data_IF_403484722691
#
_entry.id   IF_403484722691
#
_cell.length_a   1.000
_cell.length_b   1.000
_cell.length_c   1.000
_cell.angle_alpha   90.00
_cell.angle_beta   90.00
_cell.angle_gamma   90.00
#
_symmetry.space_group_name_H-M   'P 1'
#
loop_
_entity.id
_entity.type
_entity.pdbx_description
1 polymer ?
#
# COMPACT_ATOMS: atom_id res chain seq x y z
N UNK A 1 14.16 110.33 -57.75
CA UNK A 1 15.42 109.61 -58.38
C UNK A 1 16.56 110.32 -57.66
N UNK A 2 17.38 109.74 -57.13
CA UNK A 2 17.20 108.15 -57.07
C UNK A 2 18.80 108.27 -55.82
N UNK A 3 18.40 106.74 -55.10
CA UNK A 3 19.73 106.17 -54.11
C UNK A 3 20.94 106.73 -52.74
N UNK A 4 20.17 105.80 -51.97
CA UNK A 4 20.78 104.70 -50.61
C UNK A 4 21.28 106.35 -49.68
N UNK A 5 21.11 106.69 -48.49
CA UNK A 5 21.48 106.99 -47.14
C UNK A 5 22.02 105.27 -46.41
N UNK A 6 23.22 105.37 -46.76
CA UNK A 6 24.14 104.33 -45.50
C UNK A 6 23.87 105.28 -44.10
N UNK A 7 23.39 104.80 -42.96
CA UNK A 7 23.54 105.24 -41.65
C UNK A 7 23.97 104.56 -40.45
N UNK A 8 25.18 104.67 -40.20
CA UNK A 8 25.90 104.13 -39.26
C UNK A 8 24.94 104.42 -38.38
N UNK A 9 25.26 103.53 -37.07
CA UNK A 9 24.40 103.89 -35.50
C UNK A 9 25.82 103.57 -34.54
N UNK A 10 26.44 104.61 -33.83
CA UNK A 10 27.32 104.83 -32.76
C UNK A 10 27.30 104.18 -31.74
N UNK A 11 27.96 103.48 -30.66
CA UNK A 11 28.43 103.85 -29.50
C UNK A 11 28.35 103.01 -28.36
N UNK A 12 29.33 102.41 -27.58
CA UNK A 12 28.28 101.54 -26.27
C UNK A 12 28.43 102.64 -25.30
N UNK A 13 27.72 102.18 -23.82
CA UNK A 13 27.64 102.38 -22.76
C UNK A 13 26.50 102.76 -21.75
N UNK A 14 26.65 102.15 -20.49
CA UNK A 14 27.03 101.53 -19.49
C UNK A 14 26.58 100.51 -18.99
N UNK A 15 27.63 99.25 -18.84
CA UNK A 15 27.18 98.20 -17.32
C UNK A 15 26.54 98.54 -17.03
N UNK A 16 24.85 97.91 -16.74
CA UNK A 16 24.37 97.76 -15.52
C UNK A 16 24.30 95.98 -14.97
N UNK A 17 25.45 96.15 -13.89
CA UNK A 17 25.42 95.12 -13.22
C UNK A 17 24.01 94.09 -12.88
N UNK A 18 23.50 93.09 -13.91
CA UNK A 18 22.66 92.31 -12.81
C UNK A 18 23.02 91.68 -10.98
N UNK A 19 22.87 92.29 -10.78
CA UNK A 19 22.64 91.98 -9.03
C UNK A 19 21.93 90.43 -9.03
N UNK A 20 22.65 89.12 -8.87
CA UNK A 20 21.64 87.67 -8.57
C UNK A 20 20.32 87.81 -7.55
N UNK A 21 19.59 87.43 -8.45
CA UNK A 21 17.82 87.21 -7.85
C UNK A 21 18.29 86.95 -6.25
N UNK A 22 17.89 87.07 -5.34
CA UNK A 22 18.11 86.16 -3.98
C UNK A 22 17.26 84.89 -3.81
N UNK A 23 16.41 84.89 -4.65
CA UNK A 23 15.57 83.46 -4.37
C UNK A 23 16.02 82.69 -5.42
N UNK A 24 17.10 82.68 -6.37
CA UNK A 24 17.77 82.02 -7.20
C UNK A 24 18.57 81.43 -6.61
N UNK A 25 19.92 82.19 -6.18
CA UNK A 25 20.81 81.44 -4.87
C UNK A 25 20.22 80.61 -4.16
N UNK A 26 19.13 80.75 -3.00
CA UNK A 26 18.64 80.21 -1.88
C UNK A 26 17.87 78.68 -2.97
N UNK A 27 17.51 78.60 -3.73
CA UNK A 27 16.75 77.62 -4.59
C UNK A 27 18.34 76.85 -5.21
N UNK A 28 18.77 77.33 -5.26
CA UNK A 28 20.40 76.60 -6.11
C UNK A 28 21.25 75.89 -4.58
N UNK A 29 21.02 76.72 -3.44
CA UNK A 29 21.86 75.81 -2.03
C UNK A 29 20.52 75.02 -1.81
N UNK A 30 19.23 74.82 -1.63
CA UNK A 30 18.69 74.15 -1.50
C UNK A 30 18.37 72.78 -2.24
N UNK A 31 18.85 73.31 -3.84
CA UNK A 31 19.64 72.06 -4.46
C UNK A 31 20.49 71.30 -4.25
N UNK A 32 21.90 71.87 -3.89
CA UNK A 32 22.97 71.39 -3.52
C UNK A 32 22.82 70.18 -2.33
N UNK A 33 21.82 71.18 -1.37
CA UNK A 33 21.82 70.16 -0.32
C UNK A 33 21.04 68.96 -0.66
N UNK A 34 20.04 69.07 -1.23
CA UNK A 34 18.93 67.79 -1.82
C UNK A 34 20.29 66.71 -2.64
N UNK A 35 21.19 66.76 -3.03
CA UNK A 35 21.74 66.55 -3.96
C UNK A 35 23.00 65.88 -2.65
N UNK A 36 23.73 65.86 -2.33
CA UNK A 36 24.75 66.33 -0.43
C UNK A 36 23.48 65.03 0.04
N UNK A 37 21.89 65.08 0.33
CA UNK A 37 21.80 64.47 0.64
C UNK A 37 21.26 62.88 0.38
N UNK A 38 21.14 62.98 -1.22
CA UNK A 38 20.78 62.25 -1.55
C UNK A 38 22.06 61.18 -2.06
N UNK A 39 22.88 61.57 -2.19
CA UNK A 39 24.35 60.78 -1.98
C UNK A 39 24.19 60.22 -0.70
N UNK A 40 24.25 60.48 0.51
CA UNK A 40 24.27 60.23 1.55
C UNK A 40 23.65 59.24 1.67
N UNK A 41 22.16 58.81 1.71
CA UNK A 41 21.38 58.08 1.31
C UNK A 41 21.84 56.57 1.12
N UNK A 42 22.10 57.17 -0.27
CA UNK A 42 22.54 56.21 -1.75
C UNK A 42 23.99 55.47 -0.75
N UNK A 43 24.81 56.24 0.12
CA UNK A 43 26.09 55.70 0.76
C UNK A 43 25.57 54.47 2.00
N UNK A 44 24.55 55.22 2.88
CA UNK A 44 24.06 54.04 3.83
C UNK A 44 23.30 53.16 3.38
N UNK A 45 22.28 53.53 2.07
CA UNK A 45 21.73 52.11 1.57
C UNK A 45 22.35 50.50 0.77
N UNK A 46 24.07 51.13 0.78
CA UNK A 46 24.90 49.96 0.10
C UNK A 46 25.52 49.32 1.43
N UNK A 47 25.90 50.42 2.68
CA UNK A 47 25.96 50.40 3.62
C UNK A 47 25.15 49.08 4.68
N UNK A 48 23.67 49.59 4.80
CA UNK A 48 22.96 48.76 5.51
C UNK A 48 22.57 47.15 4.34
N UNK A 49 22.83 47.33 3.02
CA UNK A 49 23.01 46.20 2.15
C UNK A 49 24.15 45.16 2.68
N UNK A 50 25.41 45.92 2.93
CA UNK A 50 26.15 44.71 3.82
C UNK A 50 26.82 44.53 4.99
N UNK A 51 26.35 44.81 5.80
CA UNK A 51 25.56 44.76 7.03
C UNK A 51 24.88 43.49 7.09
N UNK A 52 23.86 43.97 6.41
CA UNK A 52 22.90 42.34 5.59
C UNK A 52 23.21 41.13 5.53
N UNK A 53 24.19 41.50 4.73
CA UNK A 53 24.71 40.48 4.31
C UNK A 53 25.56 39.75 5.36
N UNK A 54 26.35 40.82 6.49
CA UNK A 54 27.70 39.89 7.46
C UNK A 54 26.91 39.46 8.13
N UNK A 55 25.66 40.01 8.56
CA UNK A 55 24.13 39.66 9.51
C UNK A 55 24.15 38.25 9.40
N UNK A 56 23.42 38.13 8.26
CA UNK A 56 23.32 36.47 7.18
C UNK A 56 24.44 35.31 7.32
N UNK A 57 25.40 35.72 7.32
CA UNK A 57 26.51 34.71 7.09
C UNK A 57 27.09 34.23 9.06
N UNK A 58 27.07 35.40 9.50
CA UNK A 58 27.13 35.39 11.47
C UNK A 58 25.94 34.33 11.95
N UNK A 59 24.47 34.81 11.32
CA UNK A 59 23.33 33.56 11.67
C UNK A 59 23.29 32.36 11.10
N UNK A 60 23.77 32.26 10.39
CA UNK A 60 24.30 30.90 9.88
C UNK A 60 25.31 30.10 10.34
N UNK A 61 26.20 30.74 10.56
CA UNK A 61 27.56 30.09 11.58
C UNK A 61 27.23 29.77 12.91
N UNK A 62 26.37 30.87 13.77
CA UNK A 62 25.58 30.86 14.93
C UNK A 62 24.98 29.28 14.67
N UNK A 63 23.41 29.34 13.67
CA UNK A 63 22.54 27.91 13.90
C UNK A 63 23.49 27.04 13.29
N UNK A 64 24.20 26.76 12.48
CA UNK A 64 25.42 25.46 12.12
C UNK A 64 26.60 25.19 13.81
N UNK A 65 26.58 26.04 14.43
CA UNK A 65 27.03 25.57 15.94
C UNK A 65 26.39 25.14 16.98
N UNK A 66 24.90 25.44 17.04
CA UNK A 66 23.94 25.41 18.14
C UNK A 66 22.81 24.10 17.62
N UNK A 67 22.94 23.87 15.94
CA UNK A 67 21.90 22.88 16.01
C UNK A 67 22.85 21.79 15.48
N UNK A 68 22.33 20.33 16.43
CA UNK A 68 23.50 19.49 16.74
C UNK A 68 23.34 18.55 14.79
N UNK A 69 21.92 18.83 14.13
CA UNK A 69 21.85 18.00 12.99
C UNK A 69 22.72 18.94 11.72
N UNK A 70 22.89 20.43 12.01
CA UNK A 70 23.57 21.15 10.98
C UNK A 70 24.96 20.66 11.17
N UNK A 71 25.57 19.46 12.38
CA UNK A 71 26.94 19.08 11.79
C UNK A 71 26.75 17.57 11.36
N UNK A 72 25.63 16.85 11.34
CA UNK A 72 25.74 15.81 10.39
C UNK A 72 25.55 15.95 9.06
N UNK A 73 26.38 14.99 7.84
CA UNK A 73 25.98 14.96 6.44
C UNK A 73 24.95 14.07 6.17
N UNK A 74 23.91 15.62 5.19
CA UNK A 74 22.70 15.45 4.80
C UNK A 74 22.25 13.87 4.44
N UNK A 75 23.26 13.08 4.21
CA UNK A 75 23.07 11.32 3.77
C UNK A 75 22.58 10.48 4.70
N UNK A 76 23.67 11.23 5.99
CA UNK A 76 23.20 10.43 7.63
C UNK A 76 21.97 10.82 8.28
N UNK A 77 21.50 12.38 7.76
CA UNK A 77 20.26 12.86 8.04
C UNK A 77 19.16 12.20 7.27
N UNK A 78 19.40 11.82 6.25
CA UNK A 78 18.10 11.42 5.35
C UNK A 78 18.58 10.12 5.80
N UNK A 79 19.15 9.42 6.18
CA UNK A 79 18.99 8.01 6.57
C UNK A 79 18.33 7.92 7.76
N UNK A 80 18.28 8.68 8.75
CA UNK A 80 17.93 8.73 9.95
C UNK A 80 16.53 9.06 9.91
N UNK A 81 15.96 10.01 8.77
CA UNK A 81 14.62 10.33 8.32
C UNK A 81 14.13 8.86 7.68
N UNK A 82 14.44 8.64 7.25
CA UNK A 82 14.29 7.27 6.64
C UNK A 82 13.64 5.96 7.58
N UNK A 83 14.42 6.05 8.69
CA UNK A 83 14.46 4.82 9.61
C UNK A 83 13.17 5.25 10.50
N UNK A 84 12.92 6.89 10.01
CA UNK A 84 11.94 7.34 11.65
C UNK A 84 10.55 7.13 10.95
N UNK A 85 10.44 6.84 9.60
CA UNK A 85 8.86 6.09 8.68
C UNK A 85 8.19 5.05 9.17
N UNK A 86 6.85 5.58 9.22
CA UNK A 86 6.14 4.28 9.20
C UNK A 86 5.95 3.35 7.84
N UNK A 87 5.48 2.14 7.72
CA UNK A 87 5.72 1.64 6.67
C UNK A 87 4.63 2.47 5.08
N UNK A 88 3.25 2.82 5.71
CA UNK A 88 2.37 3.45 5.28
C UNK A 88 1.96 5.13 6.01
N UNK A 89 3.26 6.37 6.02
CA UNK A 89 3.27 7.46 6.60
C UNK A 89 1.64 7.68 5.88
N UNK A 90 1.15 8.67 7.58
CA UNK A 90 -0.09 9.34 7.24
C UNK A 90 0.22 10.91 7.04
N UNK A 91 -0.69 11.65 6.10
CA UNK A 91 -0.17 12.96 6.39
C UNK A 91 -0.41 13.97 7.71
N UNK A 92 0.40 13.60 8.80
CA UNK A 92 0.05 14.22 10.16
C UNK A 92 1.14 14.81 10.73
N UNK A 93 1.37 16.03 11.27
CA UNK A 93 2.08 17.18 11.82
C UNK A 93 2.91 16.40 12.40
N UNK A 94 2.55 15.81 13.23
CA UNK A 94 3.15 14.37 14.62
C UNK A 94 3.72 13.63 13.91
N UNK A 95 3.86 13.20 12.97
CA UNK A 95 4.32 12.00 12.33
C UNK A 95 5.62 12.43 10.75
N UNK A 96 6.43 11.51 11.09
CA UNK A 96 7.17 11.90 10.02
C UNK A 96 6.91 10.83 8.69
N UNK A 97 6.70 11.76 7.11
CA UNK A 97 7.57 12.94 6.82
C UNK A 97 7.31 14.29 7.40
N UNK A 98 6.43 14.65 7.52
CA UNK A 98 5.30 15.98 8.03
C UNK A 98 6.45 17.10 9.18
N UNK A 99 6.28 15.74 9.81
CA UNK A 99 6.76 16.24 11.25
C UNK A 99 8.28 16.68 10.87
N UNK A 100 9.18 16.03 10.36
CA UNK A 100 10.25 16.41 9.74
C UNK A 100 10.60 18.02 8.87
N UNK A 101 9.42 18.45 8.28
CA UNK A 101 9.17 19.93 8.13
C UNK A 101 8.99 20.91 8.76
N UNK A 102 8.90 20.59 10.29
CA UNK A 102 8.38 21.48 11.43
C UNK A 102 9.43 21.83 12.56
N UNK A 103 10.07 20.86 12.36
CA UNK A 103 11.44 21.25 13.36
C UNK A 103 12.63 21.96 13.45
N UNK A 104 12.62 22.36 11.91
CA UNK A 104 13.91 23.59 12.02
C UNK A 104 14.20 23.26 10.53
N UNK A 105 14.71 25.03 9.43
CA UNK A 105 14.86 24.96 8.07
C UNK A 105 15.87 24.14 7.69
N UNK A 106 16.95 23.58 8.36
CA UNK A 106 17.70 22.44 7.66
C UNK A 106 16.97 21.22 7.59
N UNK A 107 16.00 21.11 8.77
CA UNK A 107 15.43 20.06 8.26
C UNK A 107 14.56 19.58 7.53
N UNK A 108 14.02 21.10 7.48
CA UNK A 108 12.64 20.66 5.79
C UNK A 108 13.49 20.80 4.93
N UNK A 109 14.73 21.51 4.39
CA UNK A 109 15.63 21.59 3.33
C UNK A 109 15.96 19.94 3.12
N UNK A 110 16.40 19.17 4.41
CA UNK A 110 16.91 18.04 3.70
C UNK A 110 15.58 16.99 3.48
N UNK A 111 14.04 16.77 4.22
CA UNK A 111 13.19 16.45 3.95
C UNK A 111 12.60 16.46 2.57
N UNK A 112 12.65 17.82 2.69
CA UNK A 112 12.16 18.27 0.77
C UNK A 112 13.02 17.48 -0.43
N UNK A 113 14.26 17.89 -0.22
CA UNK A 113 15.01 16.93 -1.09
C UNK A 113 15.86 16.34 -1.18
N UNK A 114 15.08 15.26 0.02
CA UNK A 114 14.96 13.32 0.03
C UNK A 114 13.42 12.71 -0.59
N UNK A 115 13.17 12.32 -1.71
CA UNK A 115 12.06 11.98 -2.89
C UNK A 115 11.89 10.87 -1.93
N UNK A 116 12.87 10.05 -1.68
CA UNK A 116 12.56 8.56 -0.98
C UNK A 116 11.84 8.86 0.58
N UNK A 117 11.36 9.96 0.81
CA UNK A 117 9.90 10.20 2.36
C UNK A 117 9.05 10.06 1.55
N UNK A 118 8.88 9.92 0.18
CA UNK A 118 7.41 10.85 -0.02
C UNK A 118 7.00 9.55 -1.23
N UNK A 119 8.08 8.15 -1.05
CA UNK A 119 7.29 7.07 -1.64
C UNK A 119 5.97 6.39 -0.87
N UNK A 120 5.79 6.88 -0.30
CA UNK A 120 4.52 6.57 0.73
C UNK A 120 3.64 6.94 0.97
N UNK A 121 2.52 6.66 1.08
CA UNK A 121 1.10 7.53 2.22
C UNK A 121 0.09 6.68 2.00
N UNK A 122 -0.51 6.80 3.44
CA UNK A 122 -1.85 5.83 3.69
C UNK A 122 -2.75 7.64 3.87
N UNK A 123 -3.63 7.10 3.15
CA UNK A 123 -4.84 8.32 3.04
C UNK A 123 -6.03 7.72 3.88
N UNK A 124 -6.78 7.97 5.20
CA UNK A 124 -7.59 7.27 5.96
C UNK A 124 -8.06 8.34 5.54
N UNK A 125 -10.04 7.65 5.10
CA UNK A 125 -11.40 8.30 5.43
C UNK A 125 -11.93 8.35 6.36
N UNK A 126 -13.23 8.95 6.50
CA UNK A 126 -13.63 10.43 6.05
C UNK A 126 -12.17 11.38 6.69
N UNK A 127 -11.66 11.90 4.68
CA UNK A 127 -10.62 12.82 4.43
C UNK A 127 -10.88 14.00 4.55
N UNK A 128 -10.19 15.43 4.83
CA UNK A 128 -10.58 16.12 4.28
C UNK A 128 -10.60 17.16 3.17
N UNK A 129 -11.43 18.10 2.72
CA UNK A 129 -11.41 18.51 1.28
C UNK A 129 -10.17 18.59 0.02
N UNK A 130 -9.33 18.58 1.18
CA UNK A 130 -7.72 19.49 0.32
C UNK A 130 -7.16 17.85 -0.12
N UNK A 131 -7.52 16.32 -0.06
CA UNK A 131 -6.68 15.10 0.03
C UNK A 131 -6.27 15.57 -1.31
N UNK A 132 -6.82 15.62 -2.49
CA UNK A 132 -6.22 15.47 -3.87
C UNK A 132 -5.15 16.41 -4.08
N UNK A 133 -4.84 17.71 -3.48
CA UNK A 133 -3.70 18.80 -2.96
C UNK A 133 -2.62 17.94 -2.15
N UNK A 134 -3.47 17.65 -1.17
CA UNK A 134 -2.14 16.76 -0.14
C UNK A 134 -1.43 15.85 -1.08
N UNK A 135 -2.46 14.99 -1.57
CA UNK A 135 -1.58 13.85 -2.12
C UNK A 135 -0.83 13.75 -3.62
N UNK A 136 -1.13 15.17 -4.81
CA UNK A 136 -0.44 15.72 -5.85
C UNK A 136 1.01 16.02 -5.10
N UNK A 137 0.94 17.00 -4.03
CA UNK A 137 2.10 17.55 -3.90
C UNK A 137 2.80 16.11 -3.05
N UNK A 138 2.60 14.86 -2.30
CA UNK A 138 2.93 13.79 -1.74
C UNK A 138 4.15 13.42 -3.27
N UNK A 139 2.93 12.67 -4.02
CA UNK A 139 3.21 12.11 -5.46
C UNK A 139 4.70 13.04 -6.15
N UNK A 140 4.47 14.39 -6.50
CA UNK A 140 5.31 15.36 -6.93
C UNK A 140 6.31 14.93 -6.13
N UNK A 141 6.86 15.43 -5.12
CA UNK A 141 8.02 15.11 -3.81
C UNK A 141 8.55 13.80 -4.24
N UNK A 142 7.81 12.57 -4.71
CA UNK A 142 8.77 11.16 -4.74
C UNK A 142 9.05 11.38 -6.19
N UNK A 143 8.65 12.29 -6.93
CA UNK A 143 9.45 12.21 -8.11
C UNK A 143 9.53 11.15 -8.96
N UNK A 144 10.71 10.34 -9.76
CA UNK A 144 9.79 9.51 -10.44
C UNK A 144 10.24 7.36 -9.71
N UNK A 145 9.99 7.80 -8.60
CA UNK A 145 10.51 6.57 -7.63
C UNK A 145 9.10 5.95 -7.54
N UNK A 146 9.24 4.46 -7.20
CA UNK A 146 7.69 3.72 -7.19
C UNK A 146 7.29 4.07 -5.73
N UNK A 147 5.92 4.17 -6.34
CA UNK A 147 5.26 4.81 -5.20
C UNK A 147 4.17 3.93 -4.43
N UNK A 148 4.33 3.74 -2.68
CA UNK A 148 3.32 2.98 -2.34
C UNK A 148 1.95 3.34 -1.30
N UNK A 149 0.75 3.26 -1.80
CA UNK A 149 -0.46 4.11 -1.53
C UNK A 149 -1.33 2.80 -0.93
N UNK A 150 -1.95 3.10 0.26
CA UNK A 150 -2.82 2.78 1.23
C UNK A 150 -4.11 3.61 1.24
N UNK A 151 -5.13 3.33 0.58
CA UNK A 151 -6.07 4.35 1.12
C UNK A 151 -7.40 3.21 1.94
N UNK A 152 -7.77 4.05 3.04
CA UNK A 152 -8.18 3.08 3.88
C UNK A 152 -9.66 3.82 4.47
N UNK A 153 -10.56 3.31 5.12
CA UNK A 153 -11.91 3.92 5.51
C UNK A 153 -12.99 4.21 3.87
N UNK A 154 -13.79 4.32 4.65
CA UNK A 154 -15.00 4.07 4.37
C UNK A 154 -15.53 5.64 3.50
N UNK A 155 -16.05 6.00 2.28
CA UNK A 155 -16.33 7.48 1.94
C UNK A 155 -17.34 7.22 0.80
N UNK A 156 -18.84 8.21 1.24
CA UNK A 156 -19.76 8.11 0.38
C UNK A 156 -19.83 9.07 -0.80
N UNK A 157 -18.94 9.29 -0.72
CA UNK A 157 -18.42 11.11 -1.39
C UNK A 157 -17.78 10.36 -2.97
N UNK A 158 -18.47 10.73 -3.87
CA UNK A 158 -18.02 9.97 -5.43
C UNK A 158 -17.24 10.87 -5.85
N UNK A 159 -16.77 12.15 -5.59
CA UNK A 159 -16.19 12.62 -5.90
C UNK A 159 -14.73 12.72 -5.83
N UNK A 160 -14.33 11.84 -4.38
CA UNK A 160 -13.55 11.68 -3.56
C UNK A 160 -13.29 10.28 -4.54
N UNK A 161 -13.96 8.94 -4.92
CA UNK A 161 -13.80 7.64 -5.60
C UNK A 161 -12.91 7.97 -6.82
N UNK A 162 -13.90 9.30 -7.55
CA UNK A 162 -13.38 9.50 -8.86
C UNK A 162 -12.13 10.09 -8.73
N UNK A 163 -11.63 10.61 -8.09
CA UNK A 163 -10.41 11.00 -7.55
C UNK A 163 -9.36 10.09 -7.23
N UNK A 164 -9.51 9.03 -6.71
CA UNK A 164 -8.67 7.66 -6.05
C UNK A 164 -8.42 6.97 -7.59
N UNK A 165 -9.85 6.92 -8.80
CA UNK A 165 -9.55 6.36 -9.68
C UNK A 165 -8.61 7.38 -10.41
N UNK A 166 -8.93 8.32 -10.73
CA UNK A 166 -7.87 8.99 -11.54
C UNK A 166 -6.62 9.12 -11.15
N UNK A 167 -5.88 9.11 -9.90
CA UNK A 167 -4.61 9.09 -9.30
C UNK A 167 -3.88 7.54 -9.48
N UNK A 168 -5.06 6.85 -9.71
CA UNK A 168 -4.40 5.20 -9.85
C UNK A 168 -3.95 5.33 -11.36
N UNK A 169 -4.91 6.18 -12.28
CA UNK A 169 -4.33 5.77 -13.82
C UNK A 169 -3.69 7.12 -14.33
N UNK A 170 -3.70 8.00 -13.65
CA UNK A 170 -2.69 8.75 -14.10
C UNK A 170 -0.73 8.35 -13.48
N UNK A 171 -0.43 8.14 -12.65
CA UNK A 171 0.63 7.87 -11.60
C UNK A 171 0.65 5.68 -11.89
N UNK A 172 0.11 5.16 -12.71
CA UNK A 172 0.02 3.23 -12.19
C UNK A 172 1.23 3.03 -13.17
N UNK A 173 2.16 3.87 -13.99
CA UNK A 173 3.40 3.83 -14.45
C UNK A 173 4.40 3.55 -12.87
N UNK A 174 4.08 4.35 -11.59
CA UNK A 174 5.05 4.64 -10.76
C UNK A 174 4.56 3.52 -9.42
N UNK A 175 3.39 2.68 -9.67
CA UNK A 175 2.54 2.20 -8.54
C UNK A 175 3.28 0.76 -8.56
N UNK A 176 3.93 1.05 -7.47
CA UNK A 176 4.57 -0.52 -7.15
C UNK A 176 3.92 -1.55 -5.72
N UNK A 177 3.04 -0.74 -4.57
CA UNK A 177 1.92 -1.09 -3.64
C UNK A 177 0.98 -0.66 -4.01
N UNK A 178 -0.15 -0.98 -3.87
CA UNK A 178 -1.58 -0.75 -3.96
C UNK A 178 -2.34 -1.18 -3.22
N UNK A 179 -3.05 -0.75 -2.04
CA UNK A 179 -3.36 -0.88 -0.93
C UNK A 179 -4.90 -0.03 -1.24
N UNK A 180 -6.18 -0.65 -1.25
CA UNK A 180 -7.32 -0.11 -0.97
C UNK A 180 -8.59 -0.71 0.02
N UNK A 181 -9.34 -0.06 0.79
CA UNK A 181 -10.29 -0.73 1.53
C UNK A 181 -11.17 0.47 1.13
N UNK A 182 -11.56 -0.32 0.39
CA UNK A 182 -13.56 0.87 0.03
C UNK A 182 -14.76 0.07 0.71
N UNK A 183 -15.84 1.18 0.57
CA UNK A 183 -16.84 0.57 1.47
C UNK A 183 -17.97 0.69 0.81
N UNK A 184 -18.63 0.90 -0.66
CA UNK A 184 -19.65 1.75 -0.90
C UNK A 184 -19.32 0.80 -2.05
N UNK A 185 -21.21 0.28 -1.48
CA UNK A 185 -22.16 -1.12 -2.66
C UNK A 185 -22.02 0.18 -4.46
N UNK A 186 -22.27 0.93 -4.38
CA UNK A 186 -22.50 1.86 -5.68
C UNK A 186 -21.44 1.97 -6.64
N UNK A 187 -20.32 2.10 -6.43
CA UNK A 187 -18.76 2.51 -7.43
C UNK A 187 -18.02 1.29 -7.81
N UNK A 188 -18.31 1.40 -8.84
CA UNK A 188 -17.16 0.36 -9.87
C UNK A 188 -15.63 1.11 -10.04
N UNK A 189 -14.37 0.48 -8.95
CA UNK A 189 -13.57 1.49 -8.98
C UNK A 189 -12.52 1.37 -10.11
N UNK A 190 -12.85 0.19 -11.31
CA UNK A 190 -12.40 0.58 -12.40
C UNK A 190 -13.69 0.44 -13.34
N UNK A 191 -14.56 0.93 -14.02
CA UNK A 191 -15.71 0.75 -14.90
C UNK A 191 -14.92 0.10 -15.87
N UNK A 192 -15.65 -1.05 -16.74
CA UNK A 192 -15.27 -1.84 -18.12
C UNK A 192 -14.48 -0.57 -18.91
N UNK A 193 -15.29 0.56 -19.08
CA UNK A 193 -15.58 1.76 -20.10
C UNK A 193 -14.02 2.10 -19.63
N UNK A 194 -13.16 2.24 -18.63
CA UNK A 194 -12.29 2.79 -18.20
C UNK A 194 -11.38 1.45 -18.52
N UNK A 195 -11.40 0.59 -18.68
CA UNK A 195 -10.22 -0.59 -19.18
C UNK A 195 -9.75 -0.44 -20.85
N UNK A 196 -11.01 0.13 -21.31
CA UNK A 196 -10.36 0.59 -22.84
C UNK A 196 -9.79 2.05 -22.59
N UNK A 197 -9.69 2.96 -21.68
CA UNK A 197 -8.40 4.14 -21.50
C UNK A 197 -7.04 3.40 -20.91
N UNK A 198 -7.14 2.15 -20.41
CA UNK A 198 -6.20 1.40 -20.08
C UNK A 198 -5.59 0.78 -21.41
N UNK A 199 -6.14 0.13 -22.14
CA UNK A 199 -6.45 -0.64 -23.98
C UNK A 199 -5.54 -0.11 -24.56
N UNK A 200 -4.16 -0.16 -24.55
CA UNK A 200 -3.37 1.07 -25.58
C UNK A 200 -2.26 0.83 -25.02
N UNK A 201 -1.63 0.56 -23.79
CA UNK A 201 -0.11 0.48 -22.97
C UNK A 201 0.44 -0.62 -23.36
N UNK A 202 1.03 -1.04 -23.91
CA UNK A 202 2.10 -1.97 -23.52
C UNK A 202 3.44 -1.60 -22.92
N UNK A 203 4.24 -2.30 -22.00
CA UNK A 203 3.14 -3.16 -21.30
C UNK A 203 2.51 -2.36 -20.03
N UNK A 204 1.21 -3.24 -19.83
CA UNK A 204 0.17 -2.45 -19.24
C UNK A 204 0.34 -1.64 -18.03
N UNK A 205 -0.60 -1.09 -17.72
CA UNK A 205 -0.99 0.24 -16.92
C UNK A 205 0.43 0.35 -15.48
N UNK A 206 0.28 -0.64 -14.55
CA UNK A 206 1.01 -1.05 -14.03
C UNK A 206 2.25 -1.83 -13.83
N UNK A 207 3.80 -1.33 -14.49
CA UNK A 207 4.14 -2.20 -15.29
C UNK A 207 5.51 -2.68 -13.26
N UNK A 208 5.26 -1.92 -12.41
CA UNK A 208 6.46 -1.77 -11.63
C UNK A 208 5.54 -2.92 -10.22
N UNK A 209 3.81 -2.35 -9.99
CA UNK A 209 3.48 -3.14 -9.26
C UNK A 209 3.58 -4.58 -9.10
N UNK A 210 3.89 -4.97 -7.97
CA UNK A 210 4.57 -5.77 -6.87
C UNK A 210 3.59 -6.69 -5.80
N UNK A 211 2.20 -5.47 -5.55
CA UNK A 211 1.25 -5.80 -4.25
C UNK A 211 0.42 -5.33 -4.42
N UNK A 212 -0.95 -5.71 -4.48
CA UNK A 212 -2.21 -5.47 -5.00
C UNK A 212 -3.38 -5.90 -3.90
N UNK A 213 -3.91 -5.51 -2.75
CA UNK A 213 -4.74 -5.59 -1.99
C UNK A 213 -6.06 -5.12 -1.86
N UNK A 214 -7.13 -5.71 -2.05
CA UNK A 214 -8.51 -5.03 -2.01
C UNK A 214 -9.33 -5.67 -1.11
N UNK A 215 -9.59 -4.61 0.15
CA UNK A 215 -10.25 -4.93 0.91
C UNK A 215 -11.98 -4.14 1.24
N UNK A 216 -12.60 -4.52 0.44
CA UNK A 216 -14.12 -4.58 0.82
C UNK A 216 -15.04 -4.11 2.01
N UNK A 217 -15.05 -3.20 2.60
CA UNK A 217 -16.56 -3.29 3.70
C UNK A 217 -17.36 -3.57 3.51
N UNK A 218 -18.72 -4.47 4.22
CA UNK A 218 -19.47 -5.22 4.05
C UNK A 218 -20.88 -4.73 2.77
N UNK A 219 -21.19 -5.46 2.15
CA UNK A 219 -21.70 -4.80 0.75
C UNK A 219 -21.67 -5.25 -0.41
N UNK A 220 -20.24 -4.84 -0.95
CA UNK A 220 -19.54 -5.14 -2.30
C UNK A 220 -18.15 -6.37 -2.52
N UNK A 221 -18.55 -6.71 -3.19
CA UNK A 221 -18.34 -7.84 -3.78
C UNK A 221 -17.53 -7.42 -5.06
N UNK A 222 -16.03 -8.25 -5.31
CA UNK A 222 -15.32 -7.93 -6.68
C UNK A 222 -15.75 -9.18 -7.60
N UNK A 223 -16.07 -9.08 -8.65
CA UNK A 223 -16.48 -9.48 -9.64
C UNK A 223 -15.42 -10.73 -10.33
N UNK A 224 -15.55 -12.09 -10.45
CA UNK A 224 -14.06 -12.35 -11.01
C UNK A 224 -13.66 -11.90 -12.61
N UNK A 225 -14.69 -11.11 -13.44
CA UNK A 225 -13.94 -10.60 -14.53
C UNK A 225 -13.27 -8.89 -14.16
N UNK A 226 -13.35 -8.29 -13.09
CA UNK A 226 -12.97 -7.19 -12.37
C UNK A 226 -11.37 -7.90 -11.76
N UNK A 227 -11.58 -8.84 -11.22
CA UNK A 227 -9.80 -9.33 -10.45
C UNK A 227 -9.12 -9.69 -11.67
N UNK A 228 -10.01 -10.59 -12.99
CA UNK A 228 -9.26 -10.73 -13.88
C UNK A 228 -8.18 -9.71 -14.60
N UNK A 229 -9.41 -8.73 -15.02
CA UNK A 229 -8.62 -7.40 -15.68
C UNK A 229 -7.70 -6.88 -15.03
N UNK A 230 -7.76 -6.94 -13.70
CA UNK A 230 -6.39 -6.52 -12.93
C UNK A 230 -5.42 -7.00 -12.25
N UNK A 231 -5.26 -8.66 -12.48
CA UNK A 231 -4.28 -9.25 -13.07
C UNK A 231 -3.63 -9.21 -14.08
N UNK A 232 -4.46 -9.05 -15.05
CA UNK A 232 -3.82 -8.62 -16.38
C UNK A 232 -2.90 -7.23 -17.08
N UNK A 233 -3.60 -6.32 -16.19
CA UNK A 233 -3.05 -5.39 -15.88
C UNK A 233 -1.63 -4.95 -15.36
N UNK A 234 -1.21 -5.97 -14.45
CA UNK A 234 -0.56 -6.10 -13.15
C UNK A 234 0.42 -7.36 -13.95
N UNK A 235 1.03 -7.74 -15.01
CA UNK A 235 2.35 -8.82 -15.16
C UNK A 235 3.15 -9.15 -14.24
N UNK A 236 3.55 -8.47 -13.33
CA UNK A 236 4.31 -8.14 -12.73
C UNK A 236 4.27 -8.51 -11.08
N UNK A 237 3.17 -8.76 -11.06
CA UNK A 237 2.34 -8.74 -9.66
C UNK A 237 2.99 -9.87 -8.87
N UNK A 238 3.49 -10.39 -7.48
CA UNK A 238 3.89 -11.01 -6.29
C UNK A 238 2.96 -11.12 -5.73
N UNK A 239 1.93 -10.56 -4.98
CA UNK A 239 1.26 -10.80 -4.17
C UNK A 239 -0.17 -9.92 -4.27
N UNK A 240 -1.49 -10.77 -4.44
CA UNK A 240 -2.61 -10.28 -4.48
C UNK A 240 -3.68 -11.12 -3.32
N UNK A 241 -4.18 -9.73 -3.12
CA UNK A 241 -5.26 -10.19 -1.98
C UNK A 241 -6.68 -9.49 -2.39
N UNK A 242 -7.65 -10.02 -2.23
CA UNK A 242 -9.06 -9.66 -2.14
C UNK A 242 -9.93 -10.03 -1.13
N UNK A 243 -10.16 -9.11 -0.45
CA UNK A 243 -11.03 -9.63 0.51
C UNK A 243 -12.87 -9.81 0.81
N UNK A 244 -13.63 -9.16 -0.78
CA UNK A 244 -14.68 -9.78 -0.69
C UNK A 244 -14.98 -9.90 -2.03
N UNK A 245 -15.30 -10.97 -2.54
CA UNK A 245 -15.27 -12.16 -3.84
C UNK A 245 -16.72 -12.20 -4.71
N UNK A 246 -17.22 -11.49 -5.57
CA UNK A 246 -18.68 -11.34 -5.92
C UNK A 246 -18.83 -13.09 -7.28
N UNK A 247 -18.93 -14.18 -6.65
CA UNK A 247 -19.11 -15.35 -7.59
C UNK A 247 -19.95 -15.32 -8.70
N UNK A 248 -21.36 -13.94 -8.68
CA UNK A 248 -22.33 -13.89 -9.31
C UNK A 248 -22.64 -13.56 -11.16
N UNK A 249 -21.20 -13.23 -11.15
CA UNK A 249 -20.94 -12.59 -12.53
C UNK A 249 -19.49 -13.27 -13.33
N UNK A 250 -19.22 -13.73 -14.20
CA UNK A 250 -18.32 -14.15 -14.96
C UNK A 250 -18.80 -13.73 -16.47
N UNK A 251 -19.13 -12.78 -16.74
CA UNK A 251 -19.26 -12.17 -18.19
C UNK A 251 -18.34 -12.89 -19.37
N UNK A 252 -18.69 -12.50 -20.51
CA UNK A 252 -17.58 -13.14 -21.90
C UNK A 252 -16.46 -12.36 -22.07
N UNK A 253 -16.03 -11.76 -21.01
CA UNK A 253 -14.93 -11.21 -20.77
C UNK A 253 -13.85 -11.48 -20.67
N UNK A 254 -13.49 -12.76 -20.04
CA UNK A 254 -12.60 -13.31 -20.15
C UNK A 254 -12.49 -14.42 -21.25
N UNK A 255 -11.54 -13.76 -21.53
CA UNK A 255 -11.09 -14.35 -23.25
C UNK A 255 -9.48 -15.38 -22.93
N UNK A 256 -9.33 -16.29 -22.73
CA UNK A 256 -8.29 -17.40 -22.66
C UNK A 256 -7.41 -17.10 -21.27
N UNK A 257 -6.47 -18.07 -21.38
CA UNK A 257 -5.46 -17.83 -20.33
C UNK A 257 -4.55 -17.11 -19.94
N UNK A 258 -4.73 -16.19 -18.45
CA UNK A 258 -3.86 -15.14 -17.99
C UNK A 258 -3.05 -16.47 -17.02
N UNK A 259 -1.52 -16.37 -17.63
CA UNK A 259 -0.09 -16.96 -16.97
C UNK A 259 0.38 -15.70 -16.14
N UNK A 260 0.55 -16.08 -14.93
CA UNK A 260 1.50 -14.98 -14.26
C UNK A 260 2.48 -15.52 -13.16
N UNK A 261 3.89 -15.66 -13.93
CA UNK A 261 4.97 -16.33 -13.59
C UNK A 261 5.54 -15.65 -12.26
N UNK A 262 5.14 -14.13 -11.98
CA UNK A 262 5.75 -13.84 -10.86
C UNK A 262 5.03 -13.69 -9.39
N UNK A 263 3.46 -14.28 -9.58
CA UNK A 263 3.04 -14.12 -8.67
C UNK A 263 3.21 -15.29 -7.80
N UNK A 264 3.49 -15.14 -6.00
CA UNK A 264 3.20 -15.55 -5.19
C UNK A 264 3.19 -16.35 -4.34
N UNK A 265 2.05 -15.50 -4.00
CA UNK A 265 0.68 -15.23 -2.91
C UNK A 265 -0.47 -14.68 -3.48
N UNK A 266 -1.56 -15.41 -3.57
CA UNK A 266 -2.78 -15.24 -3.88
C UNK A 266 -4.05 -15.58 -2.74
N UNK A 267 -4.56 -14.72 -2.29
CA UNK A 267 -5.32 -14.59 -1.44
C UNK A 267 -6.90 -14.50 -1.80
N UNK A 268 -7.97 -14.92 -1.61
CA UNK A 268 -9.30 -14.72 -1.79
C UNK A 268 -9.69 -14.52 0.01
N UNK A 269 -10.36 -13.74 0.29
CA UNK A 269 -10.75 -13.47 1.82
C UNK A 269 -12.57 -14.09 2.04
N UNK A 270 -12.92 -14.27 3.19
CA UNK A 270 -13.88 -14.77 3.81
C UNK A 270 -14.79 -13.93 3.76
N UNK A 271 -16.13 -13.65 2.40
CA UNK A 271 -17.36 -13.03 2.81
C UNK A 271 -17.86 -12.96 1.62
N UNK A 272 -19.39 -13.00 1.89
CA UNK A 272 -20.64 -13.05 0.89
C UNK A 272 -20.36 -13.17 -0.48
N UNK A 273 -21.53 -13.93 -1.19
CA UNK A 273 -21.79 -14.28 -2.42
C UNK A 273 -22.14 -15.98 -2.20
N UNK A 274 -23.42 -16.37 -3.11
CA UNK A 274 -24.36 -17.49 -3.56
C UNK A 274 -23.21 -18.65 -4.44
N UNK A 275 -23.40 -19.62 -3.88
CA UNK A 275 -22.52 -21.10 -4.50
C UNK A 275 -22.74 -21.24 -5.95
N UNK A 276 -23.52 -20.86 -6.81
CA UNK A 276 -24.14 -21.15 -7.70
C UNK A 276 -23.92 -21.08 -9.44
N UNK A 277 -22.34 -20.59 -9.00
CA UNK A 277 -21.60 -20.12 -9.79
C UNK A 277 -20.83 -21.12 -10.80
N UNK A 278 -20.91 -21.53 -12.00
CA UNK A 278 -20.23 -22.45 -12.75
C UNK A 278 -18.73 -21.82 -13.45
N UNK A 279 -18.84 -20.82 -13.27
CA UNK A 279 -17.58 -20.54 -13.60
C UNK A 279 -16.55 -19.35 -12.98
N UNK A 280 -15.79 -20.49 -12.21
CA UNK A 280 -15.03 -20.15 -11.48
C UNK A 280 -13.32 -19.21 -11.94
N UNK A 281 -12.56 -18.37 -11.37
CA UNK A 281 -11.72 -17.36 -11.86
C UNK A 281 -10.68 -18.19 -12.04
N UNK A 282 -10.24 -19.13 -11.24
CA UNK A 282 -9.67 -19.93 -11.16
C UNK A 282 -8.84 -21.01 -12.28
N UNK A 283 -10.44 -21.02 -13.02
CA UNK A 283 -9.93 -22.07 -14.30
C UNK A 283 -9.37 -21.09 -15.30
N UNK A 284 -9.50 -19.54 -15.24
CA UNK A 284 -8.93 -18.84 -16.24
C UNK A 284 -7.11 -18.41 -15.82
N UNK A 285 -6.98 -18.64 -14.50
CA UNK A 285 -5.45 -19.05 -13.74
C UNK A 285 -4.46 -19.67 -14.51
N UNK A 286 -2.96 -19.43 -14.71
CA UNK A 286 -1.85 -20.23 -14.41
C UNK A 286 -1.06 -19.56 -13.63
N UNK A 287 -0.51 -20.39 -12.95
CA UNK A 287 0.09 -19.57 -11.44
C UNK A 287 1.37 -20.45 -11.04
N UNK A 288 2.37 -20.71 -12.22
CA UNK A 288 3.55 -21.70 -12.07
C UNK A 288 4.31 -21.49 -11.38
N UNK A 289 4.09 -20.62 -10.38
CA UNK A 289 4.89 -19.57 -9.09
C UNK A 289 4.25 -19.71 -7.65
N UNK A 290 3.09 -19.46 -7.52
CA UNK A 290 2.82 -19.81 -6.73
C UNK A 290 3.16 -20.64 -5.17
N UNK A 291 2.99 -19.63 -4.31
CA UNK A 291 3.90 -20.47 -3.04
C UNK A 291 2.52 -20.77 -1.63
N UNK A 292 1.86 -19.43 -1.72
CA UNK A 292 0.66 -19.70 -0.84
C UNK A 292 -1.05 -19.24 -1.76
N UNK A 293 -1.62 -20.06 -1.22
CA UNK A 293 -3.24 -19.49 -1.68
C UNK A 293 -4.06 -20.00 -0.66
N UNK A 294 -5.04 -19.18 -0.71
CA UNK A 294 -5.91 -19.28 0.37
C UNK A 294 -6.97 -18.93 -0.62
N UNK A 295 -8.51 -19.74 -0.29
CA UNK A 295 -9.31 -19.49 -1.31
C UNK A 295 -10.88 -20.26 -0.38
N UNK A 296 -11.87 -19.31 -0.24
CA UNK A 296 -13.45 -20.02 0.53
C UNK A 296 -13.56 -20.76 -0.81
N UNK A 297 -13.81 -22.30 -0.29
CA UNK A 297 -14.18 -23.39 -1.42
C UNK A 297 -16.09 -22.86 -1.18
N UNK A 298 -16.40 -22.33 -0.20
CA UNK A 298 -18.16 -21.74 -0.80
C UNK A 298 -18.65 -21.51 -2.05
N UNK A 299 -17.46 -21.01 -3.03
CA UNK A 299 -17.66 -20.29 -4.44
C UNK A 299 -16.72 -21.08 -4.84
N UNK A 300 -16.21 -22.02 -4.86
CA UNK A 300 -14.76 -22.72 -5.36
C UNK A 300 -15.43 -23.96 -5.41
N UNK A 301 -15.44 -25.12 -6.33
CA UNK A 301 -15.44 -26.22 -6.03
C UNK A 301 -14.35 -27.12 -5.58
N UNK A 302 -14.04 -27.92 -5.08
CA UNK A 302 -12.98 -28.60 -4.94
C UNK A 302 -12.50 -29.28 -6.17
N UNK A 303 -13.56 -29.67 -7.42
CA UNK A 303 -13.26 -29.70 -8.73
C UNK A 303 -12.70 -28.39 -9.35
N UNK A 304 -12.46 -27.16 -9.13
CA UNK A 304 -11.82 -25.87 -9.82
C UNK A 304 -10.72 -26.23 -9.16
N UNK A 305 -10.55 -26.10 -7.97
CA UNK A 305 -8.98 -26.31 -6.94
C UNK A 305 -8.06 -27.56 -8.02
N UNK A 306 -8.65 -28.25 -8.12
CA UNK A 306 -7.89 -29.60 -8.66
C UNK A 306 -7.58 -29.18 -10.24
N UNK A 307 -8.33 -28.86 -11.00
CA UNK A 307 -8.47 -28.45 -11.99
C UNK A 307 -7.02 -27.36 -12.34
N UNK A 308 -7.02 -26.44 -11.46
CA UNK A 308 -6.53 -25.62 -10.96
C UNK A 308 -5.51 -25.75 -10.65
N UNK A 309 -4.88 -26.72 -9.65
CA UNK A 309 -3.34 -27.35 -9.14
C UNK A 309 -3.13 -28.35 -10.43
N UNK A 310 -3.60 -29.12 -11.01
CA UNK A 310 -3.24 -29.90 -12.32
C UNK A 310 -2.25 -28.97 -13.30
N UNK A 311 -3.42 -27.78 -14.00
CA UNK A 311 -2.89 -26.87 -15.02
C UNK A 311 -1.74 -26.39 -14.48
N UNK A 312 -1.53 -25.79 -13.20
CA UNK A 312 -0.39 -24.89 -12.97
C UNK A 312 0.55 -25.16 -12.16
N UNK A 313 0.32 -26.77 -11.75
CA UNK A 313 1.31 -27.70 -10.87
C UNK A 313 2.32 -26.49 -9.93
N UNK A 314 1.80 -25.64 -9.13
CA UNK A 314 2.57 -24.55 -8.35
C UNK A 314 3.03 -25.47 -7.60
N UNK A 315 4.46 -24.77 -6.90
CA UNK A 315 5.30 -25.03 -5.57
C UNK A 315 4.82 -24.78 -4.66
N UNK A 316 3.40 -24.89 -3.82
CA UNK A 316 2.95 -24.13 -3.22
C UNK A 316 3.53 -24.68 -1.56
N UNK A 317 3.55 -23.60 -0.45
CA UNK A 317 3.94 -24.17 0.64
C UNK A 317 3.08 -23.55 1.68
N UNK A 318 2.12 -23.23 1.63
CA UNK A 318 0.73 -22.53 2.26
C UNK A 318 -0.31 -23.04 1.13
N UNK A 319 -1.31 -23.50 2.07
CA UNK A 319 -2.61 -23.91 1.69
C UNK A 319 -3.78 -23.85 2.48
N UNK A 320 -4.63 -22.43 1.95
CA UNK A 320 -5.89 -22.52 2.95
C UNK A 320 -7.19 -22.68 2.67
N UNK A 321 -7.81 -23.09 2.86
CA UNK A 321 -9.08 -23.47 2.52
C UNK A 321 -10.24 -23.37 3.40
N UNK A 322 -11.59 -23.07 3.06
CA UNK A 322 -12.46 -22.47 3.35
C UNK A 322 -13.65 -22.47 3.47
N UNK A 323 -14.87 -22.21 4.51
CA UNK A 323 -16.23 -21.80 4.08
C UNK A 323 -16.88 -23.40 3.43
N UNK A 324 -17.62 -24.10 4.36
CA UNK A 324 -18.40 -24.84 3.48
C UNK A 324 -18.27 -26.01 2.61
N UNK A 325 -17.54 -26.63 2.79
CA UNK A 325 -16.97 -28.28 1.89
C UNK A 325 -18.05 -28.97 2.76
N UNK A 326 -18.71 -29.79 1.32
CA UNK A 326 -19.07 -30.42 1.65
C UNK A 326 -19.01 -31.70 1.76
N UNK A 327 -19.96 -32.78 2.58
CA UNK A 327 -18.83 -34.28 2.77
C UNK A 327 -18.81 -35.04 1.81
N UNK A 328 -19.27 -34.89 0.83
CA UNK A 328 -19.23 -35.15 -0.78
C UNK A 328 -17.89 -34.82 -1.72
N UNK A 329 -17.35 -34.00 -1.02
CA UNK A 329 -16.13 -33.18 -1.84
C UNK A 329 -14.74 -33.97 -1.16
N UNK A 330 -14.78 -34.76 -0.05
CA UNK A 330 -13.71 -35.19 0.93
C UNK A 330 -12.57 -36.25 -0.14
N UNK A 331 -13.32 -36.96 -1.22
CA UNK A 331 -12.50 -37.46 -1.71
C UNK A 331 -11.54 -36.64 -2.85
N UNK A 332 -12.41 -35.52 -3.56
CA UNK A 332 -11.29 -34.32 -4.54
C UNK A 332 -11.05 -33.74 -3.68
N UNK A 333 -10.98 -33.52 -2.27
CA UNK A 333 -9.93 -32.55 -1.49
C UNK A 333 -8.79 -33.59 -1.21
N UNK A 334 -8.47 -34.55 -1.24
CA UNK A 334 -7.50 -35.92 -1.05
C UNK A 334 -6.91 -35.71 -2.38
N UNK A 335 -7.56 -35.94 -3.40
CA UNK A 335 -6.89 -35.97 -4.71
C UNK A 335 -6.28 -34.12 -4.19
N UNK A 336 -6.35 -33.61 -4.57
CA UNK A 336 -6.23 -32.05 -4.96
C UNK A 336 -4.83 -31.90 -3.23
N UNK A 337 -4.94 -32.60 -2.49
CA UNK A 337 -3.74 -32.39 -1.39
C UNK A 337 -2.97 -33.43 -2.23
N UNK A 338 -2.82 -34.75 -2.70
CA UNK A 338 -1.87 -35.27 -3.36
C UNK A 338 -1.30 -34.60 -4.25
N UNK A 339 -1.32 -33.63 -5.13
CA UNK A 339 -0.64 -32.67 -5.98
C UNK A 339 0.00 -31.62 -5.40
N UNK A 340 0.23 -31.86 -4.41
CA UNK A 340 0.67 -30.61 -3.33
C UNK A 340 1.62 -30.52 -2.33
N UNK A 341 2.09 -31.84 -2.75
CA UNK A 341 3.46 -32.42 -2.07
C UNK A 341 4.75 -31.66 -1.38
N UNK A 342 4.17 -30.55 -1.84
CA UNK A 342 5.63 -29.56 -1.26
C UNK A 342 4.81 -28.41 0.17
N UNK A 343 3.73 -28.32 0.10
CA UNK A 343 2.86 -27.45 1.26
C UNK A 343 3.61 -28.20 2.59
N UNK A 344 3.76 -26.92 3.55
CA UNK A 344 4.27 -26.88 4.42
C UNK A 344 3.55 -26.12 5.87
N UNK A 345 2.60 -25.78 5.55
CA UNK A 345 1.19 -25.10 6.16
C UNK A 345 -0.17 -25.58 5.23
N UNK A 346 -0.98 -26.34 6.15
CA UNK A 346 -2.33 -26.47 5.51
C UNK A 346 -3.50 -25.93 6.75
N UNK A 347 -4.56 -24.76 6.48
CA UNK A 347 -5.23 -24.41 7.01
C UNK A 347 -6.41 -24.76 6.79
N UNK A 348 -7.67 -25.00 7.29
CA UNK A 348 -8.90 -25.33 7.22
C UNK A 348 -10.16 -24.49 8.27
N UNK A 349 -10.71 -23.52 7.15
CA UNK A 349 -11.54 -22.94 7.83
C UNK A 349 -13.54 -23.46 7.93
N UNK A 350 -13.85 -23.39 8.59
CA UNK A 350 -15.39 -24.30 9.08
C UNK A 350 -15.74 -25.70 8.27
N UNK A 351 -14.54 -26.65 8.52
CA UNK A 351 -14.96 -27.79 8.01
C UNK A 351 -15.95 -28.79 8.26
N UNK A 352 -16.67 -29.52 7.10
CA UNK A 352 -17.74 -30.69 8.04
C UNK A 352 -16.88 -31.23 8.81
N UNK A 353 -17.50 -31.83 9.66
CA UNK A 353 -17.03 -32.96 10.94
C UNK A 353 -16.39 -34.14 10.27
N UNK A 354 -16.88 -34.63 8.68
CA UNK A 354 -16.93 -36.15 8.25
C UNK A 354 -15.43 -35.69 7.15
N UNK A 355 -15.52 -34.28 7.14
CA UNK A 355 -13.88 -34.53 5.99
C UNK A 355 -13.10 -34.14 6.93
N UNK A 356 -12.89 -33.54 8.33
CA UNK A 356 -11.74 -33.40 9.21
C UNK A 356 -11.91 -35.01 9.78
N UNK A 357 -12.69 -35.97 10.10
CA UNK A 357 -12.41 -37.19 9.71
C UNK A 357 -11.60 -37.52 9.41
N UNK A 358 -11.88 -37.56 7.95
CA UNK A 358 -11.28 -38.34 6.46
C UNK A 358 -9.97 -37.71 6.38
N UNK A 359 -9.53 -36.49 6.47
CA UNK A 359 -8.72 -36.12 7.04
C UNK A 359 -8.15 -36.39 7.38
N UNK A 360 -7.65 -36.79 8.60
CA UNK A 360 -7.38 -37.37 9.67
C UNK A 360 -6.76 -39.10 9.33
N UNK A 361 -7.67 -39.61 8.78
CA UNK A 361 -7.65 -41.04 8.69
C UNK A 361 -6.99 -41.09 7.34
N UNK A 362 -7.57 -40.16 6.34
CA UNK A 362 -6.17 -40.58 5.45
C UNK A 362 -4.30 -40.01 5.50
N UNK A 363 -4.34 -38.90 6.36
CA UNK A 363 -3.29 -38.44 7.32
C UNK A 363 -2.23 -39.96 7.78
N UNK A 364 -3.28 -40.27 8.42
CA UNK A 364 -2.78 -41.68 9.64
C UNK A 364 -2.23 -43.08 8.35
N UNK A 365 -2.97 -43.12 7.14
CA UNK A 365 -2.86 -44.15 6.48
C UNK A 365 -2.13 -43.54 5.29
N UNK A 366 -1.70 -42.69 4.68
CA UNK A 366 -1.33 -42.44 3.56
C UNK A 366 0.17 -41.14 3.50
N UNK A 367 0.84 -41.99 4.28
CA UNK A 367 2.53 -40.96 4.53
C UNK A 367 2.68 -40.34 3.24
N UNK A 368 2.27 -40.49 2.03
CA UNK A 368 2.58 -39.75 0.73
C UNK A 368 1.86 -38.59 0.38
N UNK A 369 0.64 -38.48 1.41
CA UNK A 369 -0.39 -37.26 1.45
C UNK A 369 0.22 -36.14 2.09
N UNK A 370 0.56 -34.91 1.93
CA UNK A 370 1.52 -33.83 2.38
C UNK A 370 2.61 -34.12 3.10
N UNK A 371 3.70 -34.57 2.40
CA UNK A 371 4.97 -35.22 3.31
C UNK A 371 5.96 -34.72 3.69
N UNK A 372 5.79 -33.06 3.68
CA UNK A 372 6.19 -32.04 4.16
C UNK A 372 5.52 -30.93 5.03
N UNK A 373 3.96 -31.69 5.48
CA UNK A 373 3.29 -31.00 6.44
C UNK A 373 3.83 -30.60 8.13
N UNK A 374 4.30 -29.26 8.05
CA UNK A 374 4.55 -28.79 9.18
C UNK A 374 3.63 -28.42 10.08
N UNK A 375 2.84 -27.58 9.61
CA UNK A 375 2.02 -26.54 10.67
C UNK A 375 0.66 -27.09 9.76
N UNK A 376 -0.38 -27.42 10.87
CA UNK A 376 -1.91 -28.26 10.67
C UNK A 376 -2.78 -27.20 11.49
N UNK A 377 -3.31 -26.42 10.82
CA UNK A 377 -4.29 -25.70 11.69
C UNK A 377 -6.06 -25.82 10.85
N UNK A 378 -6.70 -26.04 12.21
CA UNK A 378 -8.44 -26.19 11.67
C UNK A 378 -8.82 -25.58 12.45
N UNK A 379 -9.73 -24.93 11.46
CA UNK A 379 -11.15 -23.50 12.44
C UNK A 379 -12.43 -23.82 12.22
N UNK A 380 -12.97 -23.54 13.78
CA UNK A 380 -14.30 -24.04 14.14
C UNK A 380 -14.67 -25.19 13.93
N UNK A 381 -14.16 -25.98 14.65
CA UNK A 381 -14.28 -27.49 14.63
C UNK A 381 -15.58 -27.50 16.18
N UNK A 382 -16.83 -27.86 15.32
CA UNK A 382 -17.87 -28.43 16.47
C UNK A 382 -17.29 -29.47 17.38
N UNK A 383 -17.82 -29.22 18.81
CA UNK A 383 -17.33 -29.91 19.62
C UNK A 383 -18.32 -31.23 19.44
N UNK A 384 -19.18 -31.20 19.34
CA UNK A 384 -20.35 -32.36 18.82
C UNK A 384 -19.55 -33.37 18.18
N UNK A 385 -18.69 -33.25 17.00
CA UNK A 385 -17.89 -34.12 15.89
C UNK A 385 -16.90 -34.76 16.79
N UNK A 386 -16.36 -34.78 17.92
CA UNK A 386 -15.49 -34.75 18.57
C UNK A 386 -15.87 -36.54 19.25
N UNK A 387 -16.38 -37.15 18.56
CA UNK A 387 -16.75 -38.39 19.30
C UNK A 387 -15.40 -39.47 19.58
N UNK A 388 -15.22 -40.25 20.68
CA UNK A 388 -14.92 -41.33 20.95
C UNK A 388 -14.00 -41.68 19.81
N UNK A 389 -14.64 -42.48 18.82
CA UNK A 389 -14.23 -42.88 17.18
C UNK A 389 -13.32 -41.96 16.84
N UNK A 390 -13.50 -40.63 16.74
CA UNK A 390 -13.11 -39.39 15.99
C UNK A 390 -11.68 -39.30 16.64
N UNK A 391 -12.09 -38.99 18.09
CA UNK A 391 -10.64 -38.81 19.30
C UNK A 391 -9.64 -39.86 18.42
N UNK A 392 -10.02 -41.39 18.80
CA UNK A 392 -8.94 -42.26 18.17
C UNK A 392 -8.34 -42.31 17.01
N UNK A 393 -9.15 -41.50 16.01
CA UNK A 393 -8.54 -41.33 14.65
C UNK A 393 -7.29 -40.38 14.65
N UNK A 394 -7.63 -39.26 15.49
CA UNK A 394 -7.06 -37.87 15.15
C UNK A 394 -5.77 -38.35 16.14
N UNK A 395 -5.63 -39.39 17.44
CA UNK A 395 -4.72 -39.88 17.95
C UNK A 395 -3.59 -40.78 16.96
N UNK A 396 -4.17 -41.31 16.36
CA UNK A 396 -3.42 -42.29 15.56
C UNK A 396 -2.77 -41.66 14.35
N UNK A 397 -3.76 -40.54 13.88
CA UNK A 397 -2.86 -39.48 12.71
C UNK A 397 -1.64 -39.03 13.11
N UNK A 398 -1.94 -38.05 14.19
CA UNK A 398 -0.81 -37.73 15.10
C UNK A 398 0.33 -38.09 15.89
N UNK A 399 0.11 -39.15 15.77
CA UNK A 399 1.51 -40.41 16.10
C UNK A 399 2.07 -40.52 15.15
N UNK A 400 1.31 -41.72 13.37
CA UNK A 400 2.06 -41.61 12.90
C UNK A 400 2.84 -40.62 12.11
N UNK A 401 2.07 -38.87 12.38
CA UNK A 401 3.13 -37.98 11.60
C UNK A 401 3.95 -37.27 13.04
N UNK A 402 4.23 -38.04 13.95
CA UNK A 402 5.06 -37.22 15.08
C UNK A 402 6.01 -36.62 14.67
N UNK A 403 7.18 -36.87 13.47
CA UNK A 403 8.53 -36.99 13.52
C UNK A 403 8.44 -35.19 12.60
N UNK A 404 7.15 -35.37 11.80
CA UNK A 404 6.97 -34.39 10.50
C UNK A 404 6.24 -33.22 11.02
N UNK A 405 5.08 -33.61 12.03
CA UNK A 405 4.11 -32.25 12.22
C UNK A 405 5.02 -31.57 13.13
N UNK A 406 5.17 -30.21 13.19
CA UNK A 406 5.62 -29.22 14.47
C UNK A 406 4.86 -29.04 15.42
N UNK A 407 3.46 -28.38 14.62
CA UNK A 407 2.22 -27.22 15.30
C UNK A 407 0.96 -28.07 14.68
N UNK A 408 0.38 -28.58 15.43
CA UNK A 408 -0.88 -28.07 15.56
C UNK A 408 -2.20 -27.80 15.96
N UNK A 409 -2.65 -27.14 15.32
CA UNK A 409 -4.11 -26.20 16.21
C UNK A 409 -5.40 -26.63 15.45
N UNK A 410 -6.22 -27.04 17.21
CA UNK A 410 -7.75 -27.07 16.79
C UNK A 410 -8.24 -26.24 17.66
N UNK A 411 -8.77 -25.11 16.53
CA UNK A 411 -9.84 -23.74 16.82
C UNK A 411 -11.06 -24.64 17.39
N UNK A 412 -11.81 -24.24 18.80
CA UNK A 412 -13.07 -24.56 18.82
C UNK A 412 -13.69 -23.79 19.37
N UNK A 413 -15.23 -23.75 18.92
CA UNK A 413 -16.22 -22.46 18.81
C UNK A 413 -16.58 -22.21 20.14
N UNK A 414 -17.15 -22.90 21.35
CA UNK A 414 -17.54 -22.81 22.26
C UNK A 414 -17.32 -23.12 23.83
N UNK A 415 -16.52 -24.88 23.44
CA UNK A 415 -16.56 -25.41 24.69
C UNK A 415 -14.90 -25.49 25.01
N UNK A 416 -15.05 -27.12 25.71
CA UNK A 416 -13.86 -27.42 26.28
C UNK A 416 -13.56 -28.67 25.65
N UNK A 417 -12.72 -29.42 24.67
CA UNK A 417 -12.78 -30.52 24.55
C UNK A 417 -13.02 -31.55 25.97
N UNK A 418 -13.42 -33.24 25.41
CA UNK A 418 -12.80 -34.12 25.86
C UNK A 418 -12.16 -34.35 27.02
N UNK A 419 -11.98 -34.82 28.34
CA UNK A 419 -10.42 -34.52 28.99
C UNK A 419 -9.86 -36.34 28.72
N UNK A 420 -10.30 -37.00 28.02
CA UNK A 420 -9.17 -38.26 27.43
C UNK A 420 -8.98 -37.45 26.01
N UNK A 421 -9.56 -36.88 25.11
CA UNK A 421 -8.34 -36.34 24.08
C UNK A 421 -7.59 -35.76 24.51
N UNK A 422 -8.12 -34.73 26.02
CA UNK A 422 -6.79 -34.12 26.14
C UNK A 422 -5.23 -34.18 27.21
N UNK A 423 -6.10 -35.57 27.69
CA UNK A 423 -4.60 -36.67 28.36
C UNK A 423 -3.89 -37.27 27.27
N UNK A 424 -4.30 -37.90 26.20
CA UNK A 424 -3.76 -38.73 24.98
C UNK A 424 -2.68 -37.74 24.08
N UNK A 425 -3.38 -36.17 24.29
CA UNK A 425 -2.45 -35.39 24.13
C UNK A 425 -1.38 -34.78 24.54
N UNK A 426 -0.94 -34.73 25.78
CA UNK A 426 -0.42 -34.88 26.77
C UNK A 426 0.90 -35.31 26.07
N UNK A 427 0.73 -36.49 26.17
CA UNK A 427 1.86 -37.45 25.85
C UNK A 427 2.84 -36.97 24.03
N UNK A 428 2.15 -37.17 23.62
CA UNK A 428 2.57 -36.42 22.23
C UNK A 428 3.07 -34.67 22.56
N UNK A 429 2.81 -34.37 22.81
CA UNK A 429 3.57 -32.98 23.01
C UNK A 429 5.11 -32.86 24.28
N UNK A 430 4.93 -34.29 25.13
CA UNK A 430 6.43 -34.21 25.44
C UNK A 430 7.06 -34.87 24.72
N UNK A 431 7.20 -35.60 23.68
CA UNK A 431 8.18 -35.74 22.66
C UNK A 431 8.41 -34.37 21.67
N UNK A 432 7.81 -33.39 22.07
CA UNK A 432 8.47 -31.77 20.91
C UNK A 432 7.40 -31.36 20.25
N UNK A 433 5.80 -32.07 19.71
CA UNK A 433 5.17 -31.44 19.03
C UNK A 433 4.62 -30.20 19.98
N UNK A 434 4.07 -29.18 19.26
CA UNK A 434 3.51 -28.09 19.70
C UNK A 434 2.15 -28.24 19.23
N UNK A 435 1.02 -28.72 20.22
CA UNK A 435 -0.40 -28.96 20.45
C UNK A 435 -0.92 -28.00 21.04
N UNK A 436 -1.91 -26.99 20.07
CA UNK A 436 -2.90 -26.14 20.75
C UNK A 436 -4.33 -26.77 20.49
N UNK A 437 -4.92 -26.63 21.38
CA UNK A 437 -6.38 -26.46 21.36
C UNK A 437 -7.10 -25.78 22.42
N UNK A 438 -7.93 -25.30 21.98
CA UNK A 438 -8.56 -24.35 22.67
C UNK A 438 -10.08 -23.08 21.34
N UNK A 439 -10.35 -22.19 22.37
CA UNK A 439 -10.87 -21.70 21.33
C UNK A 439 -9.87 -19.75 20.82
N UNK A 440 -10.15 -19.08 20.22
CA UNK A 440 -9.69 -18.20 19.85
C UNK A 440 -8.66 -16.99 20.61
N UNK A 441 -9.62 -17.40 21.80
CA UNK A 441 -9.55 -16.68 23.15
C UNK A 441 -9.05 -17.33 24.51
N UNK A 442 -9.57 -18.43 24.41
CA UNK A 442 -8.93 -19.79 25.18
C UNK A 442 -8.20 -20.76 24.96
N UNK A 443 -6.95 -20.95 25.31
CA UNK A 443 -6.43 -22.53 25.25
C UNK A 443 -6.54 -23.27 25.99
N UNK A 444 -6.95 -24.48 25.88
CA UNK A 444 -6.70 -25.83 26.83
C UNK A 444 -5.61 -26.32 27.02
N UNK A 445 -4.99 -26.65 25.87
CA UNK A 445 -3.84 -27.25 25.89
C UNK A 445 -2.78 -26.07 24.79
N UNK A 446 -1.55 -25.72 25.57
CA UNK A 446 -0.83 -24.99 25.15
C UNK A 446 1.00 -25.63 25.84
N UNK A 447 1.49 -26.30 24.72
CA UNK A 447 2.80 -26.67 25.55
C UNK A 447 3.61 -26.70 23.80
#
# INVERSE_FOLDING_TARGET
>A
MYVDVVQTEGQPGPNKRLTPDPLRLSAQQLHARIEKLSSEIELQKELLKTLEREKLLVQRQLNAVLDPVARLPVEISSEIFLRSLSPFPKPNPRHSPILLLNICNAWTNIALSTPALWTAIAIVFPCGPRFKELLNIWLHRAGNRPLSISLRGETEDADIADAVVEIVCQHGHKLRHLQISEGNEDYEMIRYSEVDHFGGTTPGPFPLLKTLAFRCSSGRSFSGPEIFVFLRLAPNLVECRFHNVDPVYCGDDMEGKLTLSSLRCLIFGPDAGNPDSDDAILNYLILPGLKSLAIPLRYLSTYDLFAFLERSSPPLQELIVGEALKPDESDELHRCLTLVPTVTRFEIWWPDPNIVVDLFAALADSASLLPNLRYLTIHHVDESDISDSSSEIFIRALSARRTQLQVVRLILDDRPPPVDLLDALRELVADGMEIHIGTEERNYIVA
#
